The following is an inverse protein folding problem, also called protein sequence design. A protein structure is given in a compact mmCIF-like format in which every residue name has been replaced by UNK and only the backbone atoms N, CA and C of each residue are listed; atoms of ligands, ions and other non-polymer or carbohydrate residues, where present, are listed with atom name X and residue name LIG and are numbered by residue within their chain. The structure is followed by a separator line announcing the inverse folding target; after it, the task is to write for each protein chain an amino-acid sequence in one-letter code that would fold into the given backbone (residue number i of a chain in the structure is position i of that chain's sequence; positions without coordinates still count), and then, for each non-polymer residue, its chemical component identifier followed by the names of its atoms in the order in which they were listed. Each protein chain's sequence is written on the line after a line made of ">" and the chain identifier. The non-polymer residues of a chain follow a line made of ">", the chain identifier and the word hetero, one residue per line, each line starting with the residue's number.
data_IF_981378962942
#
_entry.id   IF_981378962942
#
_cell.length_a   1.000
_cell.length_b   1.000
_cell.length_c   1.000
_cell.angle_alpha   90.00
_cell.angle_beta   90.00
_cell.angle_gamma   90.00
#
_symmetry.space_group_name_H-M   'P 1'
#
loop_
_entity.id
_entity.type
_entity.pdbx_description
1 polymer ?
#
# COMPACT_ATOMS: atom_id res chain seq x y z
N UNK A 1 2.18 -1.07 -7.75
CA UNK A 1 2.56 -1.52 -6.45
C UNK A 1 1.39 -2.17 -5.27
N UNK A 2 0.67 -2.78 -5.52
CA UNK A 2 -0.32 -3.74 -5.16
C UNK A 2 -0.63 -4.84 -5.36
N UNK A 3 -1.29 -5.72 -4.89
CA UNK A 3 -1.95 -7.10 -4.95
C UNK A 3 -2.92 -7.37 -4.49
N UNK A 4 -3.81 -8.92 -5.16
CA UNK A 4 -5.45 -9.24 -4.85
C UNK A 4 -4.58 -9.94 -3.19
N UNK A 5 -5.81 -9.45 -2.21
CA UNK A 5 -5.71 -9.72 -0.51
C UNK A 5 -7.32 -10.96 -0.66
N UNK A 6 -7.11 -11.84 -0.29
CA UNK A 6 -7.82 -13.12 -0.31
C UNK A 6 -7.78 -13.78 0.95
N UNK A 7 -7.88 -15.06 0.66
CA UNK A 7 -7.44 -16.52 1.61
C UNK A 7 -6.53 -16.41 2.30
N UNK A 8 -5.37 -15.96 0.97
CA UNK A 8 -3.84 -15.55 1.14
C UNK A 8 -3.60 -14.02 0.96
N UNK A 9 -2.20 -13.98 1.65
CA UNK A 9 -2.21 -12.45 2.30
C UNK A 9 -1.54 -11.82 0.66
N UNK A 10 -1.13 -12.72 -0.27
CA UNK A 10 -0.58 -12.38 -1.19
C UNK A 10 -1.09 -13.17 -2.34
N UNK A 11 -2.84 -13.29 -2.47
CA UNK A 11 -3.18 -13.77 -3.19
C UNK A 11 -3.04 -14.39 -4.37
N UNK A 12 -3.26 -15.16 -5.06
CA UNK A 12 -3.80 -15.70 -6.98
C UNK A 12 -4.30 -14.55 -7.56
N UNK A 13 -4.38 -14.10 -8.51
CA UNK A 13 -5.54 -13.78 -9.49
C UNK A 13 -4.89 -13.17 -10.76
N UNK A 14 -6.22 -13.19 -11.72
CA UNK A 14 -5.34 -12.35 -13.39
C UNK A 14 -5.79 -10.92 -12.79
N UNK A 15 -4.37 -10.46 -13.04
CA UNK A 15 -4.33 -8.55 -13.40
C UNK A 15 -4.68 -8.37 -14.84
N UNK A 16 -4.94 -9.29 -16.01
CA UNK A 16 -5.37 -9.53 -16.99
C UNK A 16 -5.52 -10.50 -17.60
N UNK A 17 -6.82 -10.43 -18.17
CA UNK A 17 -7.77 -10.68 -19.30
C UNK A 17 -7.31 -10.26 -20.69
N UNK A 18 -6.59 -11.68 -20.89
CA UNK A 18 -6.18 -11.41 -22.67
C UNK A 18 -5.01 -10.16 -22.76
N UNK A 19 -5.10 -9.27 -23.18
CA UNK A 19 -4.02 -8.45 -23.57
C UNK A 19 -4.76 -6.99 -22.95
N UNK A 20 -6.25 -7.23 -22.17
CA UNK A 20 -6.63 -5.85 -21.16
C UNK A 20 -6.51 -6.27 -19.86
N UNK A 21 -6.45 -4.68 -19.14
CA UNK A 21 -5.86 -4.54 -17.76
C UNK A 21 -7.40 -4.86 -16.99
N UNK A 22 -7.51 -6.04 -16.17
CA UNK A 22 -9.60 -6.26 -15.26
C UNK A 22 -9.47 -5.43 -14.80
N UNK A 23 -10.72 -5.44 -15.06
CA UNK A 23 -11.80 -3.99 -14.52
C UNK A 23 -12.07 -4.73 -13.07
N UNK A 24 -12.01 -4.03 -12.27
CA UNK A 24 -12.05 -4.08 -10.74
C UNK A 24 -13.60 -4.22 -10.54
N UNK A 25 -14.61 -4.80 -9.90
CA UNK A 25 -15.49 -5.39 -9.63
C UNK A 25 -16.03 -5.16 -8.39
N UNK A 26 -17.03 -5.11 -7.87
CA UNK A 26 -17.52 -4.98 -6.50
C UNK A 26 -16.88 -6.50 -5.59
N UNK A 27 -16.78 -6.42 -4.45
CA UNK A 27 -16.16 -7.55 -4.09
C UNK A 27 -14.80 -8.00 -3.96
N UNK A 28 -14.26 -7.44 -4.68
CA UNK A 28 -12.61 -7.10 -5.04
C UNK A 28 -11.76 -6.67 -4.08
N UNK A 29 -10.87 -7.68 -3.33
CA UNK A 29 -9.93 -6.56 -2.28
C UNK A 29 -8.62 -6.98 -2.41
N UNK A 30 -7.82 -5.55 -2.48
CA UNK A 30 -6.30 -5.21 -2.92
C UNK A 30 -5.87 -4.45 -2.04
N UNK A 31 -4.29 -4.32 -2.19
CA UNK A 31 -3.51 -3.73 -1.38
C UNK A 31 -3.33 -2.39 -2.49
N UNK A 32 -2.84 -1.23 -2.15
CA UNK A 32 -2.22 -0.19 -2.47
C UNK A 32 -1.44 0.04 -1.58
N UNK A 33 0.23 -0.39 -2.04
CA UNK A 33 1.07 -0.12 -1.46
C UNK A 33 2.71 1.24 -2.08
N UNK A 34 2.03 2.35 -1.97
CA UNK A 34 3.08 3.68 -2.35
C UNK A 34 3.97 3.46 -1.56
N UNK A 35 5.33 3.32 -2.27
CA UNK A 35 6.98 3.13 -1.24
C UNK A 35 7.87 4.14 -1.98
N UNK A 36 8.34 5.10 -1.14
CA UNK A 36 9.89 5.82 -1.49
C UNK A 36 11.05 4.79 -1.05
N UNK A 37 11.74 4.60 -1.53
CA UNK A 37 12.93 3.86 -0.76
C UNK A 37 14.33 4.68 -1.41
N UNK A 38 15.22 4.90 -0.42
CA UNK A 38 16.62 5.54 -0.86
C UNK A 38 18.04 4.60 -0.66
N UNK A 39 18.59 3.50 -1.72
CA UNK A 39 19.63 2.70 -1.27
C UNK A 39 20.49 3.59 -1.69
N UNK A 40 21.50 3.10 -1.00
CA UNK A 40 22.83 3.61 -0.41
C UNK A 40 23.69 3.99 -1.61
N UNK A 41 24.28 5.06 -2.19
CA UNK A 41 25.02 5.77 -3.21
C UNK A 41 23.77 6.31 -4.08
N UNK A 42 22.89 6.90 -3.54
CA UNK A 42 21.86 7.22 -4.66
C UNK A 42 22.31 8.85 -4.97
N UNK A 43 22.69 9.30 -5.84
CA UNK A 43 23.02 9.84 -6.89
C UNK A 43 21.58 11.90 -6.74
N UNK A 44 22.23 12.43 -6.20
CA UNK A 44 22.00 13.73 -6.05
C UNK A 44 20.53 13.52 -4.83
N UNK A 45 20.94 12.60 -3.62
CA UNK A 45 20.27 13.05 -2.71
C UNK A 45 21.48 12.99 -1.12
N UNK A 46 21.00 13.81 -0.50
CA UNK A 46 21.56 14.07 0.75
C UNK A 46 22.21 11.94 1.32
N UNK A 47 23.62 12.17 2.08
CA UNK A 47 23.68 10.95 2.64
C UNK A 47 22.87 10.25 3.68
N UNK A 48 22.42 11.39 4.85
CA UNK A 48 21.64 11.38 5.70
C UNK A 48 20.36 10.49 5.23
N UNK A 49 19.68 10.55 3.99
CA UNK A 49 18.81 10.03 3.69
C UNK A 49 19.02 8.16 2.95
N UNK A 50 20.43 7.51 2.78
CA UNK A 50 20.38 6.53 2.14
C UNK A 50 20.76 5.33 3.14
N UNK A 51 19.55 4.29 2.51
CA UNK A 51 19.41 3.15 3.30
C UNK A 51 17.63 2.82 3.70
N UNK A 52 17.26 4.61 3.28
CA UNK A 52 15.69 4.26 4.43
C UNK A 52 14.70 4.19 3.14
N UNK A 53 13.95 3.26 3.32
CA UNK A 53 12.61 3.35 2.86
C UNK A 53 11.56 3.51 3.67
N UNK A 54 10.36 3.72 2.65
CA UNK A 54 9.00 3.86 3.72
C UNK A 54 7.90 3.12 2.89
N UNK A 55 7.14 2.41 3.11
CA UNK A 55 6.37 1.75 2.56
C UNK A 55 4.94 2.37 3.16
N UNK A 56 3.53 3.14 2.88
CA UNK A 56 2.32 2.81 3.20
C UNK A 56 1.67 2.08 2.18
N UNK A 57 0.69 1.14 3.29
CA UNK A 57 -0.10 0.63 3.05
C UNK A 57 -1.60 0.67 3.17
N UNK A 58 -2.48 0.42 2.45
CA UNK A 58 -3.92 0.15 3.08
C UNK A 58 -4.47 -0.88 2.31
N UNK A 59 -5.39 -1.39 2.98
CA UNK A 59 -6.21 -2.97 2.23
C UNK A 59 -7.44 -2.21 1.51
N UNK A 60 -7.96 -2.26 0.68
CA UNK A 60 -8.60 -1.47 -0.53
C UNK A 60 -10.29 -2.93 -0.51
N UNK A 61 -11.19 -2.14 -0.04
CA UNK A 61 -12.88 -3.36 -0.57
C UNK A 61 -13.12 -2.31 -1.66
N UNK A 62 -13.47 -2.61 -3.35
CA UNK A 62 -14.06 -2.52 -4.25
C UNK A 62 -15.36 -2.72 -3.82
N UNK A 63 -16.61 -1.48 -4.08
CA UNK A 63 -17.47 -1.48 -3.72
C UNK A 63 -18.41 -1.31 -4.87
N UNK A 64 -19.58 -1.09 -4.81
CA UNK A 64 -20.64 -0.43 -6.17
C UNK A 64 -20.84 0.61 -5.97
N UNK A 65 -20.40 1.57 -5.59
CA UNK A 65 -20.00 2.83 -6.03
C UNK A 65 -18.66 3.71 -5.52
N UNK A 66 -17.94 2.95 -5.30
CA UNK A 66 -16.74 3.28 -5.13
C UNK A 66 -15.34 2.17 -4.37
N UNK A 67 -15.24 2.62 -3.13
CA UNK A 67 -13.85 1.63 -2.26
C UNK A 67 -14.84 1.93 -0.91
N UNK A 68 -13.99 1.12 -0.05
CA UNK A 68 -14.02 0.87 1.80
C UNK A 68 -12.45 1.04 1.99
N UNK A 69 -11.46 1.47 2.59
CA UNK A 69 -10.61 1.24 2.82
C UNK A 69 -10.63 0.56 4.14
N UNK A 70 -10.06 -0.43 4.34
CA UNK A 70 -10.30 -1.70 5.51
C UNK A 70 -9.56 -1.50 6.37
N UNK A 71 -8.42 -0.84 6.50
CA UNK A 71 -6.85 -0.76 7.44
C UNK A 71 -7.29 0.89 7.69
N UNK A 72 -8.48 1.90 7.75
CA UNK A 72 -8.24 2.33 8.22
C UNK A 72 -8.03 3.21 9.84
N UNK A 73 -8.35 1.96 10.47
CA UNK A 73 -7.89 2.50 11.68
C UNK A 73 -6.83 2.28 11.77
N UNK A 74 -5.52 1.79 11.25
CA UNK A 74 -4.18 2.04 11.15
C UNK A 74 -3.75 3.20 10.82
N UNK A 75 -3.06 4.14 11.95
CA UNK A 75 -2.37 5.33 11.94
C UNK A 75 -1.15 5.41 10.22
N UNK A 76 -1.54 6.24 9.88
CA UNK A 76 -0.46 6.45 8.86
C UNK A 76 0.40 8.12 8.69
N UNK A 77 -0.48 9.10 9.44
CA UNK A 77 0.48 10.01 9.15
C UNK A 77 1.17 10.28 10.35
N UNK A 78 2.28 10.89 9.88
CA UNK A 78 3.46 10.98 10.73
C UNK A 78 3.32 11.48 12.45
N UNK A 79 2.78 12.27 12.40
CA UNK A 79 2.03 13.12 13.41
C UNK A 79 1.77 12.33 14.22
N UNK A 80 0.29 11.64 14.02
CA UNK A 80 -0.53 10.16 14.60
C UNK A 80 0.66 9.53 15.20
N UNK A 81 1.52 8.91 14.39
CA UNK A 81 2.42 7.71 14.75
C UNK A 81 3.21 8.13 15.80
N UNK A 82 3.74 9.51 15.81
CA UNK A 82 4.39 9.71 16.55
C UNK A 82 4.01 10.19 18.16
N UNK A 83 2.48 10.56 18.04
CA UNK A 83 1.89 10.33 19.21
C UNK A 83 1.73 9.51 20.07
N UNK A 84 1.01 8.18 19.28
CA UNK A 84 1.09 7.11 19.41
C UNK A 84 2.27 6.43 20.25
N UNK A 85 3.94 6.75 19.52
CA UNK A 85 4.93 6.37 20.17
C UNK A 85 5.60 7.07 21.27
N UNK A 86 5.11 8.33 21.72
CA UNK A 86 5.11 9.17 22.95
C UNK A 86 4.32 8.43 23.85
N UNK A 87 3.44 7.60 23.60
CA UNK A 87 2.00 7.29 24.84
C UNK A 87 2.35 6.22 25.22
N UNK A 88 3.43 5.02 24.94
CA UNK A 88 3.53 4.16 24.70
C UNK A 88 5.06 4.36 26.28
#
# INVERSE_FOLDING_TARGET
>A
TGHWLGMDVHDVGDYKVGDEWRVLEPGMVLTIEPGIYVPADSKGVAKKWWGIGVRIEDDVLVTKTGHEVLSRGAPKDPDEIEALMRAA
#
